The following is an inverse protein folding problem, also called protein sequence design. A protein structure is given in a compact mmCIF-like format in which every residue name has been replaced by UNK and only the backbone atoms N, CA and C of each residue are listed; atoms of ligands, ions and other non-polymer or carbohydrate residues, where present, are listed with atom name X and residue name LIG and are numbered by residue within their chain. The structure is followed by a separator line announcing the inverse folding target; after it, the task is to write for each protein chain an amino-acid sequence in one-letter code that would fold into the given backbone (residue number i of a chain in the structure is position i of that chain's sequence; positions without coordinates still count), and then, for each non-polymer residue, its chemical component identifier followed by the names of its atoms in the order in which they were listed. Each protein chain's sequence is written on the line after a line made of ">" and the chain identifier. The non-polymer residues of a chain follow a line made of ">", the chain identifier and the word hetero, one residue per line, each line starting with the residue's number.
data_IF_864522418641
#
_entry.id   IF_864522418641
#
_cell.length_a   1.000
_cell.length_b   1.000
_cell.length_c   1.000
_cell.angle_alpha   90.00
_cell.angle_beta   90.00
_cell.angle_gamma   90.00
#
_symmetry.space_group_name_H-M   'P 1'
#
loop_
_entity.id
_entity.type
_entity.pdbx_description
1 polymer ?
#
# COMPACT_ATOMS: atom_id res chain seq x y z
N UNK A 1 -21.10 -8.16 1.95
CA UNK A 1 -20.41 -8.63 1.10
C UNK A 1 -19.19 -8.72 1.61
N UNK A 2 -18.70 -9.96 1.03
CA UNK A 2 -17.32 -10.82 1.71
C UNK A 2 -16.00 -9.82 1.68
N UNK A 3 -15.84 -8.94 2.85
CA UNK A 3 -14.42 -8.52 2.60
C UNK A 3 -13.38 -9.48 2.12
N UNK A 4 -12.93 -9.18 0.70
CA UNK A 4 -12.39 -9.86 -0.25
C UNK A 4 -11.11 -9.53 0.31
N UNK A 5 -10.04 -10.67 0.56
CA UNK A 5 -8.60 -10.72 0.89
C UNK A 5 -7.82 -9.85 -0.80
N UNK A 6 -7.54 -8.28 -0.63
CA UNK A 6 -7.02 -7.67 -1.57
C UNK A 6 -5.28 -7.59 -1.23
N UNK A 7 -4.41 -8.03 -2.54
CA UNK A 7 -3.28 -7.61 -2.52
C UNK A 7 -2.59 -6.90 -3.52
N UNK A 8 -1.84 -5.68 -2.88
CA UNK A 8 -1.10 -4.96 -3.34
C UNK A 8 0.66 -5.23 -3.45
N UNK A 9 0.86 -5.31 -4.50
CA UNK A 9 2.53 -5.06 -4.79
C UNK A 9 3.44 -4.26 -4.35
N UNK A 10 4.14 -3.79 -3.44
CA UNK A 10 4.74 -2.37 -3.87
C UNK A 10 6.05 -2.66 -4.21
N UNK A 11 6.34 -1.86 -5.63
CA UNK A 11 7.46 -1.75 -6.15
C UNK A 11 8.62 -0.78 -5.48
N UNK A 12 9.28 -1.02 -4.45
CA UNK A 12 10.55 -0.48 -3.93
C UNK A 12 11.88 -0.39 -4.50
N UNK A 13 11.70 -0.48 -5.71
CA UNK A 13 13.23 -0.56 -6.78
C UNK A 13 13.65 0.76 -6.47
N UNK A 14 13.16 1.87 -6.65
CA UNK A 14 13.43 3.26 -7.16
C UNK A 14 12.63 4.13 -6.02
N UNK A 15 12.28 3.33 -4.89
CA UNK A 15 11.39 4.62 -4.13
C UNK A 15 10.93 3.58 -2.54
N UNK A 16 10.50 4.79 -1.40
CA UNK A 16 10.26 4.24 -0.14
C UNK A 16 8.54 3.70 0.07
N UNK A 17 8.27 2.48 0.78
CA UNK A 17 7.24 2.46 1.24
C UNK A 17 6.01 3.42 0.67
N UNK A 18 6.64 4.76 1.52
CA UNK A 18 5.47 6.15 1.71
C UNK A 18 5.24 6.44 0.23
N UNK A 19 6.43 6.52 -0.72
CA UNK A 19 6.07 6.76 -1.91
C UNK A 19 5.19 6.09 -2.87
N UNK A 20 5.64 4.87 -2.50
CA UNK A 20 5.09 3.99 -3.70
C UNK A 20 3.44 3.81 -3.02
N UNK A 21 3.06 3.81 -1.94
CA UNK A 21 1.52 3.55 -1.42
C UNK A 21 1.19 4.88 -2.08
N UNK A 22 1.51 6.05 -1.54
CA UNK A 22 0.80 7.72 -2.22
C UNK A 22 1.10 7.40 -3.82
N UNK A 23 1.89 6.69 -4.49
CA UNK A 23 1.82 6.63 -6.33
C UNK A 23 0.74 5.49 -6.63
N UNK A 24 0.35 4.79 -5.78
CA UNK A 24 -0.48 3.47 -5.73
C UNK A 24 -1.99 4.69 -5.91
N UNK A 25 -1.85 5.12 -4.58
CA UNK A 25 -3.19 5.83 -4.16
C UNK A 25 -3.55 6.99 -5.68
N UNK A 26 -2.78 7.74 -5.79
CA UNK A 26 -2.63 8.67 -6.75
C UNK A 26 -2.85 7.73 -8.39
N UNK A 27 -2.74 6.59 -8.65
CA UNK A 27 -2.99 5.93 -9.93
C UNK A 27 -4.36 5.84 -9.88
N UNK A 28 -4.97 5.08 -8.78
CA UNK A 28 -5.87 4.50 -8.27
C UNK A 28 -7.29 5.95 -8.33
N UNK A 29 -7.23 6.95 -8.23
CA UNK A 29 -7.47 8.40 -8.05
C UNK A 29 -7.56 8.78 -9.52
N UNK A 30 -6.63 8.87 -10.41
CA UNK A 30 -6.39 9.13 -11.36
C UNK A 30 -7.41 8.34 -12.34
N UNK A 31 -7.36 6.66 -12.23
CA UNK A 31 -8.41 6.18 -12.95
C UNK A 31 -9.95 6.08 -13.00
N UNK A 32 -10.22 6.63 -11.02
CA UNK A 32 -11.67 6.85 -10.66
C UNK A 32 -11.72 8.24 -11.57
N UNK A 33 -11.03 9.08 -12.03
CA UNK A 33 -11.44 10.55 -12.31
C UNK A 33 -11.59 10.53 -13.99
N UNK A 34 -11.05 9.27 -14.58
CA UNK A 34 -11.40 8.86 -15.85
C UNK A 34 -12.25 7.95 -16.17
N UNK A 35 -13.19 7.85 -15.50
CA UNK A 35 -14.36 6.81 -14.98
C UNK A 35 -14.31 5.48 -15.87
N UNK A 36 -12.80 4.94 -15.43
CA UNK A 36 -12.42 3.84 -15.12
C UNK A 36 -11.70 3.03 -14.25
N UNK A 37 -12.25 3.55 -12.68
CA UNK A 37 -12.40 2.76 -11.85
C UNK A 37 -13.74 1.97 -12.06
N UNK A 38 -13.58 0.56 -11.44
CA UNK A 38 -14.45 -0.17 -10.41
C UNK A 38 -14.39 0.37 -9.33
N UNK A 39 -15.65 -0.44 -8.22
CA UNK A 39 -15.45 -0.37 -6.73
C UNK A 39 -14.11 -0.47 -6.00
N UNK A 40 -13.32 -1.48 -6.46
CA UNK A 40 -12.43 -2.01 -5.97
C UNK A 40 -11.49 -0.68 -5.80
N UNK A 41 -11.11 -0.37 -7.32
CA UNK A 41 -10.13 1.03 -7.25
C UNK A 41 -10.62 2.09 -6.65
N UNK A 42 -11.94 2.08 -6.20
CA UNK A 42 -12.78 3.42 -5.28
C UNK A 42 -12.27 2.87 -3.66
N UNK A 43 -12.11 1.84 -3.45
CA UNK A 43 -11.95 1.13 -1.95
C UNK A 43 -10.65 1.23 -1.72
N UNK A 44 -10.26 0.64 -2.99
CA UNK A 44 -8.43 1.21 -3.04
C UNK A 44 -8.02 1.99 -2.45
N UNK A 45 -8.51 3.46 -3.31
CA UNK A 45 -7.56 4.54 -3.49
C UNK A 45 -8.21 4.92 -1.93
N UNK A 46 -9.52 4.92 -1.24
CA UNK A 46 -9.48 5.33 0.21
C UNK A 46 -8.87 4.73 1.26
N UNK A 47 -8.43 3.52 1.01
CA UNK A 47 -8.04 2.58 1.81
C UNK A 47 -6.44 2.97 2.27
N UNK A 48 -5.52 3.00 0.76
CA UNK A 48 -4.35 3.81 0.52
C UNK A 48 -4.52 5.17 1.38
N UNK A 49 -5.21 5.99 0.95
CA UNK A 49 -5.28 7.44 1.87
C UNK A 49 -5.39 7.53 3.00
N UNK A 50 -6.21 6.10 3.81
CA UNK A 50 -6.32 6.08 5.32
C UNK A 50 -4.86 5.86 5.42
N UNK A 51 -4.35 4.78 5.27
CA UNK A 51 -3.08 4.40 5.53
C UNK A 51 -1.80 5.86 5.46
N UNK A 52 -2.00 6.50 4.61
CA UNK A 52 -0.95 8.04 4.09
C UNK A 52 -1.29 8.71 5.16
N UNK A 53 -2.66 8.84 6.05
CA UNK A 53 -3.13 9.77 6.91
C UNK A 53 -3.13 9.34 7.97
N UNK A 54 -3.15 8.21 8.54
CA UNK A 54 -2.81 7.44 10.08
C UNK A 54 -1.49 7.04 10.34
N UNK A 55 -0.88 6.39 9.20
CA UNK A 55 0.20 5.58 9.69
C UNK A 55 1.60 6.23 9.40
N UNK A 56 2.34 6.60 10.74
CA UNK A 56 3.74 6.85 10.32
C UNK A 56 4.47 5.85 9.59
N UNK A 57 4.35 6.23 8.27
CA UNK A 57 5.19 5.37 6.88
C UNK A 57 6.52 6.01 7.25
N UNK A 58 6.94 6.94 7.99
CA UNK A 58 8.52 7.29 7.72
C UNK A 58 8.94 6.98 8.98
N UNK A 59 8.58 6.59 10.01
CA UNK A 59 9.38 5.54 11.11
C UNK A 59 9.04 4.40 10.71
N UNK A 60 8.29 3.64 9.78
CA UNK A 60 8.61 2.41 9.42
C UNK A 60 9.52 1.94 8.49
N UNK A 61 9.52 3.39 7.36
CA UNK A 61 10.73 3.08 6.89
C UNK A 61 12.45 3.22 7.36
N UNK A 62 12.11 4.07 8.25
CA UNK A 62 13.52 4.54 9.15
C UNK A 62 13.76 3.14 10.31
N UNK A 63 13.01 1.94 10.58
CA UNK A 63 12.79 1.03 11.47
C UNK A 63 13.28 -0.15 10.55
N UNK A 64 12.62 -0.34 9.35
CA UNK A 64 12.97 -1.50 8.59
C UNK A 64 13.79 -0.91 7.52
N UNK A 65 14.76 -1.61 6.85
CA UNK A 65 15.50 -1.16 5.54
C UNK A 65 15.17 -1.81 4.13
N UNK A 66 14.08 -2.69 4.49
CA UNK A 66 12.94 -3.29 3.33
C UNK A 66 12.46 -2.55 2.60
N UNK A 67 11.49 -1.33 3.48
CA UNK A 67 10.78 -0.51 3.12
C UNK A 67 11.75 1.32 3.10
N UNK A 68 12.71 0.96 2.87
CA UNK A 68 13.92 2.41 1.98
C UNK A 68 13.34 2.58 0.60
N UNK A 69 13.30 1.05 -0.17
CA UNK A 69 13.44 1.11 -1.12
C UNK A 69 14.73 1.01 -2.05
N UNK A 70 15.17 1.18 -2.98
CA UNK A 70 16.68 0.82 -3.76
C UNK A 70 16.96 -0.71 -3.04
N UNK A 71 15.81 -1.80 -2.97
CA UNK A 71 16.27 -2.89 -2.76
C UNK A 71 15.26 -3.80 -3.88
N UNK A 72 14.96 -4.88 -4.43
CA UNK A 72 14.52 -6.08 -5.15
C UNK A 72 13.51 -6.58 -3.95
N UNK A 73 13.57 -6.44 -2.85
CA UNK A 73 12.50 -6.91 -1.77
C UNK A 73 11.28 -7.02 -2.72
N UNK A 74 10.35 -8.40 -2.08
CA UNK A 74 9.05 -8.47 -2.61
C UNK A 74 8.23 -7.80 -0.89
N UNK A 75 7.96 -6.86 -1.34
CA UNK A 75 6.84 -6.31 -0.51
C UNK A 75 5.61 -6.35 -0.77
N UNK A 76 4.52 -6.85 -0.07
CA UNK A 76 3.15 -6.44 0.01
C UNK A 76 2.51 -5.65 0.76
N UNK A 77 1.25 -4.59 0.34
CA UNK A 77 0.60 -4.28 1.39
C UNK A 77 -1.20 -5.58 1.14
N UNK A 78 -1.30 -6.02 2.13
CA UNK A 78 -2.74 -6.85 2.17
C UNK A 78 -3.65 -6.15 2.71
N UNK A 79 -4.82 -6.44 2.38
CA UNK A 79 -6.03 -5.89 2.59
C UNK A 79 -6.65 -7.04 3.15
N UNK A 80 -7.00 -6.90 4.14
CA UNK A 80 -8.04 -7.64 4.73
C UNK A 80 -9.37 -7.38 5.98
N UNK A 81 -10.21 -6.86 4.86
CA UNK A 81 -11.27 -6.57 5.73
C UNK A 81 -10.86 -4.80 6.23
N UNK A 82 -10.64 -4.50 7.53
CA UNK A 82 -10.41 -3.26 8.36
C UNK A 82 -8.74 -3.85 8.78
N UNK A 83 -8.11 -4.78 8.55
CA UNK A 83 -6.89 -5.19 8.63
C UNK A 83 -6.49 -4.90 7.44
N UNK A 84 -4.82 -4.12 7.92
CA UNK A 84 -4.15 -3.64 6.66
C UNK A 84 -3.02 -4.40 7.49
N UNK A 85 -1.89 -4.85 6.71
CA UNK A 85 -0.54 -5.47 6.47
C UNK A 85 0.49 -5.56 5.74
N UNK A 86 1.70 -5.18 5.93
CA UNK A 86 2.95 -5.25 4.82
C UNK A 86 3.01 -6.25 5.26
N UNK A 87 3.49 -7.00 4.30
CA UNK A 87 4.43 -8.51 4.42
C UNK A 87 5.56 -8.64 3.66
N UNK A 88 6.99 -8.85 4.39
CA UNK A 88 8.03 -8.80 3.19
C UNK A 88 8.95 -9.58 4.22
N UNK A 89 10.08 -10.38 3.69
CA UNK A 89 11.32 -11.19 4.19
C UNK A 89 10.32 -12.35 5.65
N UNK A 90 9.06 -12.39 5.17
CA UNK A 90 9.24 -13.85 6.06
C UNK A 90 8.27 -12.57 7.40
N UNK A 91 8.42 -11.76 7.50
CA UNK A 91 7.44 -10.56 8.30
C UNK A 91 6.04 -10.34 8.31
N UNK A 92 5.45 -9.71 9.04
CA UNK A 92 3.86 -9.31 8.62
C UNK A 92 4.00 -8.04 10.00
N UNK A 93 3.87 -7.01 9.62
CA UNK A 93 3.61 -5.77 10.47
C UNK A 93 2.15 -5.27 10.00
N UNK A 94 1.25 -5.80 10.68
CA UNK A 94 -0.03 -4.54 10.88
C UNK A 94 0.16 -3.29 10.44
N UNK A 95 -0.23 -2.61 10.13
CA UNK A 95 -0.51 -1.48 10.27
C UNK A 95 -1.92 -0.31 10.85
#
# INVERSE_FOLDING_TARGET
>A
MGKGMEKIVLDLSRHCVLTEIRRQQERAVALALKGRADEKVFEQAEVLKEILESVDLKSLRGKYPQLQGGNEDRVELVLEGEKRTLRFLDMELVL
#
